data_IF_481616144723
#
_entry.id   IF_481616144723
#
_cell.length_a   1.000
_cell.length_b   1.000
_cell.length_c   1.000
_cell.angle_alpha   90.00
_cell.angle_beta   90.00
_cell.angle_gamma   90.00
#
_symmetry.space_group_name_H-M   'P 1'
#
loop_
_entity.id
_entity.type
_entity.pdbx_description
1 polymer ?
#
# COMPACT_ATOMS: atom_id res chain seq x y z
N UNK A 1 13.10 -6.88 -9.97
CA UNK A 1 11.88 -8.05 -10.27
C UNK A 1 12.13 -7.75 -12.17
N UNK A 2 11.53 -7.07 -12.86
CA UNK A 2 10.68 -7.13 -14.12
C UNK A 2 12.00 -7.75 -15.00
N UNK A 3 13.14 -7.59 -14.75
CA UNK A 3 14.58 -8.27 -15.45
C UNK A 3 14.98 -9.57 -15.02
N UNK A 4 14.28 -9.65 -13.85
CA UNK A 4 14.68 -11.28 -13.28
C UNK A 4 13.05 -11.90 -13.88
N UNK A 5 12.14 -11.72 -14.43
CA UNK A 5 11.16 -12.51 -15.11
C UNK A 5 11.49 -12.61 -16.64
N UNK A 6 11.62 -11.29 -16.99
CA UNK A 6 12.32 -11.36 -18.45
C UNK A 6 13.62 -12.83 -18.68
N UNK A 7 14.80 -12.73 -17.64
CA UNK A 7 15.29 -13.79 -17.81
C UNK A 7 14.98 -14.96 -17.87
N UNK A 8 13.66 -15.39 -16.75
CA UNK A 8 12.88 -16.77 -17.07
C UNK A 8 11.75 -16.52 -17.92
N UNK A 9 12.38 -15.58 -19.19
CA UNK A 9 11.42 -15.88 -20.75
C UNK A 9 10.27 -15.16 -20.84
N UNK A 10 9.74 -14.13 -19.93
CA UNK A 10 8.73 -13.44 -19.63
C UNK A 10 9.03 -12.57 -20.94
N UNK A 11 8.05 -12.30 -21.53
CA UNK A 11 7.58 -11.19 -22.79
C UNK A 11 7.27 -10.00 -22.41
N UNK A 12 7.53 -8.96 -22.44
CA UNK A 12 6.78 -7.45 -22.13
C UNK A 12 5.84 -7.32 -23.20
N UNK A 13 4.21 -6.77 -22.63
CA UNK A 13 3.20 -6.93 -24.18
C UNK A 13 2.71 -8.19 -24.90
N UNK A 14 3.32 -9.70 -23.85
CA UNK A 14 2.71 -10.41 -24.43
C UNK A 14 2.38 -11.37 -23.54
N UNK A 15 3.62 -11.71 -22.47
CA UNK A 15 3.22 -12.51 -21.35
C UNK A 15 3.73 -11.67 -19.80
N UNK A 16 4.39 -10.30 -19.84
CA UNK A 16 4.41 -9.61 -19.23
C UNK A 16 3.69 -8.15 -19.08
N UNK A 17 2.80 -7.72 -18.00
CA UNK A 17 2.19 -6.74 -18.44
C UNK A 17 2.08 -5.81 -17.57
N UNK A 18 2.15 -4.60 -17.42
CA UNK A 18 1.77 -3.49 -16.35
C UNK A 18 0.85 -3.13 -16.86
N UNK A 19 0.18 -2.76 -15.13
CA UNK A 19 -0.91 -2.12 -15.41
C UNK A 19 -0.71 -0.67 -14.38
N UNK A 20 -0.02 0.51 -14.74
CA UNK A 20 -0.02 1.98 -13.92
C UNK A 20 -1.57 2.68 -14.02
N UNK A 21 -2.07 3.32 -13.04
CA UNK A 21 -3.14 3.75 -12.85
C UNK A 21 -2.48 5.03 -11.99
N UNK A 22 -3.62 6.19 -11.88
CA UNK A 22 -3.25 6.94 -11.27
C UNK A 22 -3.79 7.18 -9.85
N UNK A 23 -2.54 6.79 -8.91
CA UNK A 23 -2.55 7.03 -7.53
C UNK A 23 -3.38 7.63 -6.54
N UNK A 24 -3.49 9.34 -7.13
CA UNK A 24 -4.76 9.98 -6.98
C UNK A 24 -5.59 9.54 -6.17
N UNK A 25 -6.16 8.70 -7.01
CA UNK A 25 -8.08 8.42 -7.06
C UNK A 25 -8.14 7.23 -6.65
N UNK A 26 -9.07 7.10 -5.98
CA UNK A 26 -9.99 5.85 -5.57
C UNK A 26 -9.46 4.59 -6.05
N UNK A 27 -9.32 3.70 -5.08
CA UNK A 27 -8.78 2.42 -5.50
C UNK A 27 -10.31 1.04 -5.57
N UNK A 28 -10.82 1.74 -5.90
CA UNK A 28 -12.51 1.44 -6.20
C UNK A 28 -13.17 2.38 -7.62
N UNK A 29 -12.28 3.41 -7.91
CA UNK A 29 -13.22 4.07 -9.11
C UNK A 29 -13.61 3.22 -10.38
N UNK A 30 -14.43 3.65 -10.68
CA UNK A 30 -15.11 2.70 -11.78
C UNK A 30 -13.87 2.42 -13.27
N UNK A 31 -13.04 3.56 -13.22
CA UNK A 31 -12.18 4.04 -14.29
C UNK A 31 -11.13 2.97 -14.07
N UNK A 32 -10.90 2.70 -12.60
CA UNK A 32 -9.74 1.68 -12.52
C UNK A 32 -10.03 0.54 -12.42
N UNK A 33 -11.63 -0.06 -11.85
CA UNK A 33 -12.09 -1.31 -12.18
C UNK A 33 -12.29 -1.88 -13.67
N UNK A 34 -13.17 -0.87 -14.13
CA UNK A 34 -13.29 -1.43 -15.72
C UNK A 34 -11.49 -1.47 -16.79
N UNK A 35 -10.81 -0.92 -16.32
CA UNK A 35 -9.38 -0.70 -17.26
C UNK A 35 -8.78 -1.97 -16.44
N UNK A 36 -8.75 -2.68 -15.30
CA UNK A 36 -8.43 -3.52 -14.64
C UNK A 36 -8.87 -5.01 -15.11
N UNK A 37 -10.03 -5.17 -15.43
CA UNK A 37 -10.78 -5.74 -15.95
C UNK A 37 -10.27 -6.43 -17.38
N UNK A 38 -10.36 -5.08 -18.16
CA UNK A 38 -9.75 -5.56 -19.67
C UNK A 38 -8.68 -5.82 -19.57
N UNK A 39 -7.94 -4.90 -18.89
CA UNK A 39 -6.50 -5.92 -18.54
C UNK A 39 -5.72 -6.99 -18.43
N UNK A 40 -7.13 -7.53 -17.66
CA UNK A 40 -6.99 -9.01 -17.17
C UNK A 40 -7.51 -9.95 -18.69
N UNK A 41 -8.37 -8.95 -19.16
CA UNK A 41 -9.18 -10.03 -20.45
C UNK A 41 -7.77 -10.50 -21.46
N UNK A 42 -7.20 -9.15 -21.72
CA UNK A 42 -6.31 -9.02 -22.76
C UNK A 42 -4.99 -10.16 -22.32
N UNK A 43 -4.61 -9.91 -20.73
CA UNK A 43 -3.58 -10.53 -20.59
C UNK A 43 -4.15 -12.19 -20.85
N UNK A 44 -4.92 -12.42 -20.41
CA UNK A 44 -5.70 -14.10 -20.40
C UNK A 44 -5.67 -14.40 -22.67
N UNK A 45 -7.00 -13.87 -23.21
CA UNK A 45 -5.99 -13.89 -24.37
C UNK A 45 -5.10 -14.01 -25.38
N UNK A 46 -4.01 -13.14 -24.69
CA UNK A 46 -2.67 -12.74 -24.94
C UNK A 46 -1.88 -14.12 -25.00
N UNK A 47 -1.91 -14.92 -23.20
CA UNK A 47 -1.45 -15.77 -22.55
C UNK A 47 -2.17 -17.17 -23.59
N UNK A 48 -2.83 -17.35 -24.50
CA UNK A 48 -3.53 -18.36 -25.24
C UNK A 48 -4.67 -19.18 -24.16
N UNK A 49 -5.38 -18.26 -23.43
CA UNK A 49 -6.40 -18.63 -22.29
C UNK A 49 -6.15 -19.40 -21.36
N UNK A 50 -4.76 -18.92 -20.77
CA UNK A 50 -4.50 -19.00 -19.50
C UNK A 50 -4.55 -18.25 -18.58
N UNK A 51 -5.05 -18.37 -17.36
CA UNK A 51 -5.40 -17.77 -15.55
C UNK A 51 -4.04 -16.36 -15.86
N UNK A 52 -4.71 -15.75 -15.27
CA UNK A 52 -3.14 -14.80 -15.34
C UNK A 52 -2.37 -14.63 -13.32
N UNK A 53 -1.05 -14.38 -13.52
CA UNK A 53 -0.57 -14.34 -12.20
C UNK A 53 -0.39 -12.56 -11.45
N UNK A 54 -1.10 -12.24 -10.80
CA UNK A 54 -0.98 -10.62 -10.38
C UNK A 54 0.38 -10.79 -9.25
N UNK A 55 0.88 -10.28 -9.19
CA UNK A 55 1.65 -9.24 -8.28
C UNK A 55 1.32 -7.95 -8.17
N UNK A 56 1.50 -7.34 -6.64
CA UNK A 56 0.91 -6.10 -6.69
C UNK A 56 2.07 -5.77 -5.21
N UNK A 57 2.20 -4.33 -5.66
CA UNK A 57 2.78 -3.43 -4.35
C UNK A 57 2.03 -2.57 -3.63
N UNK A 58 1.84 -2.66 -2.24
CA UNK A 58 1.40 -1.32 -1.48
C UNK A 58 0.76 -1.38 -1.77
N UNK A 59 -0.37 0.10 -2.32
CA UNK A 59 -1.40 -0.09 -1.66
C UNK A 59 -1.97 -0.50 -3.42
N UNK A 60 -1.02 -0.63 -4.43
CA UNK A 60 -1.95 -1.71 -5.54
C UNK A 60 -2.77 -3.11 -4.89
N UNK A 61 -1.80 -3.60 -3.84
CA UNK A 61 -2.60 -4.29 -2.81
C UNK A 61 -4.02 -4.35 -2.73
N UNK A 62 -4.42 -2.83 -2.26
CA UNK A 62 -5.76 -2.61 -1.45
C UNK A 62 -6.78 -2.25 -3.11
N UNK A 63 -5.96 -1.98 -3.93
CA UNK A 63 -6.83 -1.88 -5.30
C UNK A 63 -6.93 -3.21 -5.85
N UNK A 64 -6.25 -4.21 -6.14
CA UNK A 64 -6.49 -5.66 -6.03
C UNK A 64 -7.82 -6.21 -5.03
N UNK A 65 -7.25 -6.02 -4.29
CA UNK A 65 -8.44 -6.38 -2.74
C UNK A 65 -10.22 -6.02 -3.52
N UNK A 66 -9.96 -4.56 -3.82
CA UNK A 66 -11.32 -3.92 -4.42
C UNK A 66 -11.99 -4.34 -5.65
N UNK A 67 -11.11 -4.59 -6.52
CA UNK A 67 -11.81 -5.52 -7.40
C UNK A 67 -11.95 -6.89 -7.45
N UNK A 68 -11.48 -7.49 -6.03
CA UNK A 68 -12.01 -9.04 -6.21
C UNK A 68 -13.23 -8.71 -5.35
N UNK A 69 -13.40 -8.08 -4.45
CA UNK A 69 -14.92 -7.77 -3.89
C UNK A 69 -15.98 -7.21 -4.88
N UNK A 70 -15.70 -6.33 -5.63
CA UNK A 70 -16.46 -6.00 -6.73
C UNK A 70 -16.55 -6.76 -7.89
N UNK A 71 -15.80 -7.50 -8.15
CA UNK A 71 -15.42 -8.20 -9.48
C UNK A 71 -15.21 -9.79 -9.51
N UNK A 72 -15.93 -10.25 -8.56
CA UNK A 72 -15.09 -11.40 -8.20
C UNK A 72 -15.02 -12.99 -9.28
N UNK A 73 -16.49 -12.96 -9.77
CA UNK A 73 -17.07 -13.94 -10.91
C UNK A 73 -15.64 -13.35 -12.07
N UNK A 74 -15.34 -12.07 -12.10
CA UNK A 74 -13.94 -11.82 -13.22
C UNK A 74 -12.76 -12.02 -12.16
N UNK A 75 -12.76 -12.22 -11.45
CA UNK A 75 -11.46 -12.49 -10.57
C UNK A 75 -11.34 -13.98 -10.80
N UNK A 76 -12.21 -14.70 -10.61
CA UNK A 76 -11.96 -16.10 -10.85
C UNK A 76 -12.09 -16.44 -11.88
N UNK A 77 -12.56 -16.39 -13.02
CA UNK A 77 -11.97 -16.34 -14.57
C UNK A 77 -10.63 -16.03 -14.65
N UNK A 78 -10.21 -14.72 -14.58
CA UNK A 78 -9.39 -14.57 -15.02
C UNK A 78 -7.69 -15.26 -14.17
N UNK A 79 -7.71 -14.73 -12.66
CA UNK A 79 -6.91 -14.62 -11.92
C UNK A 79 -6.66 -16.27 -11.50
N UNK A 80 -5.01 -16.62 -11.32
CA UNK A 80 -4.78 -18.05 -10.62
C UNK A 80 -3.94 -17.65 -9.49
N UNK A 81 -3.08 -16.86 -9.63
CA UNK A 81 -2.50 -16.64 -8.39
C UNK A 81 -2.00 -15.12 -8.30
N UNK A 82 -1.87 -14.57 -6.96
CA UNK A 82 -2.42 -13.16 -6.38
C UNK A 82 -1.06 -13.57 -5.18
N UNK A 83 0.34 -12.16 -5.94
CA UNK A 83 1.43 -12.31 -5.11
C UNK A 83 0.98 -10.69 -4.28
N UNK A 84 0.84 -10.75 -3.20
CA UNK A 84 0.87 -9.44 -2.69
C UNK A 84 2.17 -8.87 -2.15
N UNK A 85 2.52 -7.56 -2.45
CA UNK A 85 4.12 -7.16 -1.46
C UNK A 85 3.60 -5.80 -0.34
N UNK A 86 3.84 -5.69 0.55
CA UNK A 86 4.06 -4.59 1.89
C UNK A 86 2.74 -3.72 1.50
N UNK A 87 1.44 -4.75 1.01
CA UNK A 87 0.08 -4.00 1.22
C UNK A 87 -0.22 -3.41 2.35
N UNK A 88 -0.55 -2.43 2.68
CA UNK A 88 -1.19 -1.76 4.12
C UNK A 88 -2.73 -2.07 4.29
N UNK A 89 -2.73 -3.13 4.32
CA UNK A 89 -4.54 -3.68 4.52
C UNK A 89 -5.40 -3.27 5.34
N UNK A 90 -4.87 -2.79 6.60
CA UNK A 90 -5.71 -1.94 7.68
C UNK A 90 -4.94 -0.58 7.90
N UNK A 91 -4.46 -0.53 7.05
CA UNK A 91 -3.68 0.95 6.98
C UNK A 91 -2.36 1.42 7.06
N UNK A 92 -1.58 2.23 7.15
CA UNK A 92 -0.67 2.90 7.40
C UNK A 92 -0.66 3.93 8.73
N UNK A 93 -1.52 4.24 9.63
CA UNK A 93 -1.78 5.15 10.50
C UNK A 93 -0.76 6.63 10.33
N UNK A 94 0.60 6.26 10.99
CA UNK A 94 1.60 6.99 11.25
C UNK A 94 2.22 7.88 10.01
N UNK A 95 2.29 7.16 8.82
CA UNK A 95 2.44 7.99 7.54
C UNK A 95 1.57 8.68 7.05
N UNK A 96 0.03 8.14 7.21
CA UNK A 96 -0.76 8.82 6.98
C UNK A 96 -1.94 9.84 7.90
N UNK A 97 -2.00 9.72 8.74
CA UNK A 97 -2.24 10.64 9.91
C UNK A 97 -1.28 12.13 9.29
N UNK A 98 0.09 11.98 9.58
CA UNK A 98 0.87 12.50 9.07
C UNK A 98 0.71 13.27 8.15
N UNK A 99 0.89 12.76 7.03
CA UNK A 99 0.57 13.08 5.01
C UNK A 99 -0.88 14.35 5.22
N UNK A 100 -1.92 13.91 5.90
CA UNK A 100 -2.85 14.63 6.06
C UNK A 100 -2.94 15.94 7.09
N UNK A 101 -1.90 16.19 8.03
CA UNK A 101 -2.05 16.71 9.00
C UNK A 101 -1.04 18.24 8.42
N UNK A 102 0.23 17.30 7.91
CA UNK A 102 1.72 18.43 7.69
C UNK A 102 1.79 17.91 6.58
N UNK A 103 2.19 16.94 5.96
CA UNK A 103 2.37 16.06 4.75
C UNK A 103 3.55 15.32 4.92
N UNK A 104 4.35 14.68 3.98
CA UNK A 104 5.33 13.70 4.32
C UNK A 104 6.60 13.87 3.81
N UNK A 105 7.61 13.83 3.83
CA UNK A 105 8.96 13.66 3.13
C UNK A 105 8.84 12.59 2.98
N UNK A 106 8.81 11.57 2.18
CA UNK A 106 9.01 10.08 1.85
C UNK A 106 10.55 9.18 1.92
N UNK A 107 11.48 10.83 3.10
CA UNK A 107 12.99 10.44 2.75
C UNK A 107 13.72 10.42 3.96
N UNK A 108 13.37 9.34 4.26
CA UNK A 108 14.78 8.90 5.10
C UNK A 108 15.49 7.67 4.12
N UNK A 109 16.39 8.08 3.17
CA UNK A 109 17.21 7.30 1.83
C UNK A 109 16.87 7.91 0.54
N UNK A 110 16.54 9.18 0.64
CA UNK A 110 16.84 10.06 -0.92
C UNK A 110 17.75 11.24 -1.00
N UNK A 111 18.58 10.69 -0.87
CA UNK A 111 19.62 12.40 -0.96
C UNK A 111 18.52 12.43 -2.49
N UNK A 112 17.61 14.16 -1.77
CA UNK A 112 17.48 14.86 -3.34
C UNK A 112 17.27 14.88 -4.15
N UNK A 113 16.44 13.41 -4.39
CA UNK A 113 15.29 13.71 -5.71
C UNK A 113 14.32 14.20 -6.33
N UNK A 114 13.50 14.67 -4.99
CA UNK A 114 12.11 15.22 -5.39
C UNK A 114 12.66 16.07 -4.13
N UNK A 115 12.77 17.66 -4.40
CA UNK A 115 12.94 18.58 -3.39
C UNK A 115 11.37 19.30 -3.37
N UNK A 116 10.73 18.23 -3.09
CA UNK A 116 8.99 18.67 -3.18
C UNK A 116 9.19 19.30 -1.24
N UNK A 117 8.96 20.48 -1.05
CA UNK A 117 8.27 20.48 0.65
C UNK A 117 7.62 19.47 1.32
N UNK A 118 7.58 19.19 2.52
CA UNK A 118 6.42 18.67 3.60
C UNK A 118 5.08 19.30 2.89
N UNK A 119 4.97 20.42 2.98
CA UNK A 119 3.84 21.26 2.60
C UNK A 119 3.37 21.39 1.42
N UNK A 120 4.44 21.30 0.45
CA UNK A 120 4.06 20.89 -1.32
C UNK A 120 3.22 19.94 -1.24
N UNK A 121 3.58 18.47 -0.61
CA UNK A 121 3.03 17.26 -0.35
C UNK A 121 1.88 17.21 0.31
N UNK A 122 1.79 17.76 0.78
CA UNK A 122 0.50 18.53 2.32
C UNK A 122 -0.96 18.35 1.03
N UNK A 123 -0.22 19.88 0.05
CA UNK A 123 -1.29 20.40 -0.58
C UNK A 123 -1.99 19.10 -1.64
N UNK A 124 -0.91 18.48 -2.26
CA UNK A 124 -1.24 17.26 -3.51
C UNK A 124 -1.62 16.11 -3.02
N UNK A 125 -1.90 15.91 -1.89
CA UNK A 125 -2.22 14.83 -0.96
C UNK A 125 -3.62 14.68 -0.26
N UNK A 126 -3.78 16.03 -0.15
CA UNK A 126 -5.11 16.16 1.06
C UNK A 126 -6.69 16.22 0.29
N UNK A 127 -6.58 16.33 -1.22
CA UNK A 127 -8.01 15.96 -1.68
C UNK A 127 -7.33 14.41 -2.81
N UNK A 128 -6.30 13.65 -1.97
CA UNK A 128 -6.21 12.59 -3.01
C UNK A 128 -6.82 11.06 -1.80
N UNK A 129 -8.54 10.87 -2.26
CA UNK A 129 -9.13 9.46 -2.25
C UNK A 129 -8.39 8.49 -1.97
N UNK A 130 -7.01 7.81 -2.07
CA UNK A 130 -6.21 6.91 -1.69
C UNK A 130 -5.81 6.76 -0.75
N UNK A 131 -5.27 8.47 -0.06
CA UNK A 131 -4.67 8.62 1.10
C UNK A 131 -5.94 8.14 2.17
N UNK A 132 -7.14 9.02 2.09
CA UNK A 132 -7.71 8.26 3.24
C UNK A 132 -8.38 6.85 3.40
N UNK A 133 -8.27 6.16 2.08
CA UNK A 133 -8.24 4.55 1.91
C UNK A 133 -7.44 3.95 2.86
N UNK A 134 -6.15 4.54 3.16
CA UNK A 134 -4.96 4.02 3.53
C UNK A 134 -5.26 4.42 5.53
N UNK A 135 -6.38 5.20 5.41
CA UNK A 135 -6.09 5.49 7.50
C UNK A 135 -6.55 4.51 8.44
N UNK A 136 -5.76 4.36 9.59
CA UNK A 136 -6.18 3.43 10.17
C UNK A 136 -7.70 2.40 10.05
N UNK A 137 -7.37 1.20 9.98
CA UNK A 137 -9.10 0.71 10.49
C UNK A 137 -9.76 1.13 11.47
N UNK A 138 -10.50 1.61 11.92
CA UNK A 138 -11.31 1.90 13.07
C UNK A 138 -11.58 0.09 13.70
N UNK A 139 -11.88 -0.28 12.24
CA UNK A 139 -12.86 -1.60 13.18
C UNK A 139 -12.00 -3.00 12.91
N UNK A 140 -10.46 -2.20 13.07
CA UNK A 140 -9.64 -3.64 12.84
C UNK A 140 -8.69 -3.71 14.25
N UNK A 141 -8.78 -4.91 14.74
CA UNK A 141 -8.75 -4.97 16.41
C UNK A 141 -6.80 -5.29 16.51
N UNK A 142 -6.79 -3.58 16.27
CA UNK A 142 -5.53 -3.87 16.46
C UNK A 142 -4.47 -4.14 18.16
N UNK A 143 -3.65 -4.54 18.36
CA UNK A 143 -2.64 -5.15 19.16
C UNK A 143 -2.51 -4.16 20.37
N UNK A 144 -2.44 -2.95 19.55
CA UNK A 144 -2.40 -1.25 20.41
C UNK A 144 -2.81 -0.56 19.39
N UNK A 145 -3.78 0.00 19.73
CA UNK A 145 -4.42 1.58 19.13
C UNK A 145 -3.29 2.04 18.39
N UNK A 146 -3.32 2.63 17.28
CA UNK A 146 -3.00 3.94 16.58
C UNK A 146 -3.28 5.35 16.65
N UNK A 147 -2.36 5.97 17.82
CA UNK A 147 -3.11 7.78 18.45
C UNK A 147 -2.53 8.57 17.42
N UNK A 148 -2.98 9.58 17.67
CA UNK A 148 -2.95 10.89 17.40
C UNK A 148 -2.60 11.51 18.85
N UNK A 149 -1.51 12.35 19.03
CA UNK A 149 -1.10 13.32 20.63
C UNK A 149 -1.36 14.29 20.02
N UNK A 150 -1.61 15.31 21.14
CA UNK A 150 -1.05 16.24 21.22
C UNK A 150 -0.70 17.50 22.01
N UNK A 151 0.39 17.88 22.50
CA UNK A 151 0.08 18.38 23.84
C UNK A 151 -0.78 19.69 23.62
N UNK A 152 -1.42 19.81 24.57
CA UNK A 152 -2.83 20.89 24.11
C UNK A 152 -1.90 21.96 25.87
N UNK A 153 -2.22 23.50 25.69
CA UNK A 153 -2.27 24.22 26.35
C UNK A 153 -3.94 24.20 26.91
N UNK A 154 -4.03 23.89 27.90
CA UNK A 154 -5.55 24.32 28.87
C UNK A 154 -5.14 25.46 29.81
N UNK A 155 -6.20 26.59 29.86
CA UNK A 155 -6.40 27.57 30.72
C UNK A 155 -7.45 27.54 31.62
N UNK A 156 -7.53 27.20 32.79
CA UNK A 156 -8.73 26.67 33.37
C UNK A 156 -8.17 28.10 34.90
N UNK A 157 -9.74 28.46 35.39
CA UNK A 157 -9.59 29.09 36.74
C UNK A 157 -7.92 29.72 36.92
N UNK A 158 -7.67 31.07 35.50
CA UNK A 158 -6.65 31.44 35.64
C UNK A 158 -4.97 30.76 36.09
N UNK A 159 -5.13 29.20 36.16
CA UNK A 159 -3.42 28.47 35.91
C UNK A 159 -3.78 28.07 34.60
N UNK A 160 -2.60 28.15 33.92
CA UNK A 160 -2.34 27.21 32.45
C UNK A 160 -1.58 25.75 33.08
N UNK A 161 -2.30 24.94 32.42
CA UNK A 161 -1.73 23.66 32.74
C UNK A 161 -1.27 22.81 31.02
N UNK A 162 -0.74 22.05 30.82
CA UNK A 162 -0.34 21.29 29.47
C UNK A 162 -0.17 19.88 29.88
N UNK A 163 -1.11 19.46 28.63
CA UNK A 163 -2.13 18.40 28.66
C UNK A 163 -1.52 17.82 27.32
N UNK A 164 -1.18 16.13 27.59
CA UNK A 164 -1.03 14.86 26.45
C UNK A 164 -2.20 14.46 26.07
N UNK A 165 -3.22 14.90 24.93
CA UNK A 165 -4.38 15.02 24.28
C UNK A 165 -4.35 13.64 23.68
N UNK A 166 -4.58 12.58 23.78
CA UNK A 166 -4.64 11.29 22.33
C UNK A 166 -6.42 11.02 21.94
N UNK A 167 -6.49 10.88 20.51
CA UNK A 167 -7.53 10.79 19.26
C UNK A 167 -7.01 9.74 18.83
N UNK A 168 -7.99 8.52 19.21
CA UNK A 168 -7.72 7.28 18.43
C UNK A 168 -8.44 7.47 16.74
N UNK A 169 -8.43 6.33 16.09
CA UNK A 169 -8.64 6.85 14.90
C UNK A 169 -9.98 7.23 14.45
N UNK A 170 -11.18 7.35 15.69
CA UNK A 170 -12.26 7.48 15.14
C UNK A 170 -12.41 9.21 15.41
N UNK A 171 -11.72 9.09 16.95
CA UNK A 171 -11.59 10.65 17.20
C UNK A 171 -10.79 11.69 16.54
N UNK A 172 -9.69 10.86 15.61
CA UNK A 172 -9.06 11.89 15.11
C UNK A 172 -9.75 12.23 14.01
N UNK A 173 -10.98 12.24 13.77
CA UNK A 173 -11.59 13.12 11.98
C UNK A 173 -11.95 14.06 12.70
N UNK A 174 -12.28 14.48 14.41
CA UNK A 174 -12.44 15.93 14.81
C UNK A 174 -11.01 16.78 14.65
N UNK A 175 -9.84 16.12 15.04
CA UNK A 175 -8.83 16.59 14.77
C UNK A 175 -8.75 17.18 13.61
N UNK A 176 -8.92 16.46 12.39
CA UNK A 176 -8.46 16.77 11.28
C UNK A 176 -9.15 18.32 11.03
N UNK A 177 -10.66 17.70 11.33
CA UNK A 177 -11.58 18.88 11.14
C UNK A 177 -10.48 20.36 11.32
N UNK A 178 -10.30 20.43 12.44
CA UNK A 178 -9.71 21.67 13.18
C UNK A 178 -8.47 22.02 12.94
N UNK A 179 -7.63 21.05 13.09
CA UNK A 179 -5.97 21.53 12.04
C UNK A 179 -6.35 21.85 11.01
N UNK A 180 -7.45 21.36 10.29
CA UNK A 180 -7.11 22.04 8.99
C UNK A 180 -7.90 23.35 8.41
N UNK A 181 -8.59 23.36 9.49
CA UNK A 181 -10.41 24.87 9.40
C UNK A 181 -9.23 25.75 8.59
N UNK A 182 -8.21 26.20 8.71
CA UNK A 182 -7.43 27.17 8.20
C UNK A 182 -6.89 26.93 7.11
N UNK A 183 -6.55 25.47 7.07
CA UNK A 183 -5.90 25.03 5.38
C UNK A 183 -6.26 26.12 4.06
N UNK A 184 -5.06 26.55 3.28
CA UNK A 184 -5.40 27.29 2.43
C UNK A 184 -4.08 26.97 1.20
N UNK A 185 -4.60 26.77 -0.14
CA UNK A 185 -3.40 26.66 -1.58
C UNK A 185 -2.98 28.23 -1.75
N UNK A 186 -1.98 28.86 -1.72
CA UNK A 186 -1.69 30.03 -2.63
C UNK A 186 -1.65 29.66 -4.05
N UNK A 187 -3.13 30.10 -4.92
CA UNK A 187 -2.20 29.55 -6.66
C UNK A 187 -2.62 31.07 -7.10
N UNK A 188 -1.67 31.44 -7.72
CA UNK A 188 -1.15 33.15 -8.57
C UNK A 188 -1.81 33.98 -7.85
N UNK A 189 -1.11 33.97 -6.42
CA UNK A 189 -1.85 35.03 -5.60
C UNK A 189 -3.47 34.92 -5.46
N UNK A 190 -4.10 33.84 -5.47
CA UNK A 190 -5.80 33.61 -4.77
C UNK A 190 -5.35 32.53 -3.50
N UNK A 191 -6.25 33.03 -2.34
CA UNK A 191 -6.26 31.71 -1.31
C UNK A 191 -7.48 30.92 -1.85
N UNK A 192 -6.90 29.59 -1.79
CA UNK A 192 -8.09 28.30 -1.86
C UNK A 192 -8.25 27.74 -0.96
N UNK A 193 -9.01 27.88 -0.23
CA UNK A 193 -9.65 26.96 1.18
C UNK A 193 -9.14 25.45 0.83
N UNK A 194 -8.07 25.00 1.49
CA UNK A 194 -8.80 23.20 1.76
C UNK A 194 -9.12 22.96 3.14
N UNK A 195 -10.04 22.74 3.29
CA UNK A 195 -10.17 22.11 5.10
C UNK A 195 -10.31 20.86 4.71
N UNK A 196 -10.34 19.70 5.91
CA UNK A 196 -10.58 18.30 5.15
C UNK A 196 -12.13 18.11 4.83
N UNK A 197 -12.02 17.13 4.10
CA UNK A 197 -12.88 16.96 3.06
C UNK A 197 -13.29 15.44 3.62
N UNK A 198 -14.24 15.69 4.44
CA UNK A 198 -15.34 14.77 4.46
C UNK A 198 -16.35 14.04 3.21
N UNK A 199 -16.21 14.42 2.52
CA UNK A 199 -17.07 13.70 0.86
C UNK A 199 -15.88 12.50 0.70
N UNK A 200 -14.53 13.12 0.59
CA UNK A 200 -13.62 11.78 0.45
C UNK A 200 -13.25 10.99 1.60
N UNK A 201 -13.88 11.20 2.63
CA UNK A 201 -13.40 10.10 4.09
C UNK A 201 -14.72 9.46 3.80
N UNK A 202 -15.77 9.70 3.40
CA UNK A 202 -17.44 9.08 3.36
C UNK A 202 -16.98 8.13 2.04
N UNK A 203 -16.61 8.41 1.06
CA UNK A 203 -15.85 7.43 0.07
C UNK A 203 -15.05 6.34 0.62
N UNK A 204 -14.40 7.09 1.19
CA UNK A 204 -13.15 5.94 1.64
C UNK A 204 -13.69 4.67 2.93
N UNK A 205 -14.64 5.56 3.80
CA UNK A 205 -15.12 4.53 4.64
C UNK A 205 -16.54 3.35 3.86
N UNK A 206 -16.81 4.15 2.63
CA UNK A 206 -17.07 2.95 1.73
C UNK A 206 -16.48 2.20 1.57
N UNK A 207 -14.99 2.36 0.65
CA UNK A 207 -14.04 1.56 0.26
C UNK A 207 -13.41 0.63 1.35
N UNK A 208 -13.26 1.13 2.87
CA UNK A 208 -13.13 -0.01 3.95
C UNK A 208 -13.97 -1.09 4.02
N UNK A 209 -15.85 -0.89 3.84
CA UNK A 209 -16.56 -1.48 3.81
C UNK A 209 -16.12 -2.91 2.41
N UNK A 210 -15.92 -2.43 1.33
CA UNK A 210 -15.58 -2.98 0.11
C UNK A 210 -14.69 -4.06 0.08
N UNK A 211 -13.45 -3.33 1.07
CA UNK A 211 -11.91 -4.10 1.84
C UNK A 211 -12.35 -5.05 2.51
N UNK A 212 -13.31 -4.89 3.48
CA UNK A 212 -13.50 -6.07 4.53
C UNK A 212 -14.39 -7.10 3.96
N UNK A 213 -15.27 -6.70 3.24
CA UNK A 213 -16.40 -7.92 2.17
C UNK A 213 -15.34 -8.82 1.13
N UNK A 214 -14.21 -8.76 1.10
CA UNK A 214 -13.19 -9.06 0.15
C UNK A 214 -13.24 -10.37 0.27
N UNK A 215 -12.84 -11.22 -0.43
CA UNK A 215 -13.27 -13.32 -0.31
C UNK A 215 -12.50 -13.54 -1.52
N UNK A 216 -11.38 -14.22 -1.15
CA UNK A 216 -10.76 -15.26 -2.50
C UNK A 216 -12.11 -16.39 -3.24
N UNK A 217 -11.75 -16.33 -4.22
CA UNK A 217 -12.60 -17.28 -5.19
C UNK A 217 -11.78 -18.87 -4.89
N UNK A 218 -12.67 -19.68 -5.19
CA UNK A 218 -12.34 -20.86 -5.06
C UNK A 218 -11.12 -21.06 -6.52
N UNK A 219 -9.93 -21.81 -6.36
CA UNK A 219 -8.82 -22.34 -7.09
C UNK A 219 -8.21 -20.97 -7.57
N UNK A 220 -8.42 -19.68 -6.69
CA UNK A 220 -7.20 -18.54 -6.88
C UNK A 220 -5.69 -19.05 -5.41
N UNK A 221 -4.85 -18.90 -5.96
CA UNK A 221 -3.57 -19.09 -4.51
C UNK A 221 -3.40 -17.78 -4.18
N UNK A 222 -3.66 -17.52 -2.58
CA UNK A 222 -2.73 -16.23 -2.63
C UNK A 222 -1.75 -16.49 -1.66
N UNK A 223 -0.28 -15.08 -2.01
CA UNK A 223 0.83 -15.20 -1.71
C UNK A 223 1.16 -13.68 -0.53
N UNK A 224 1.51 -13.84 0.37
CA UNK A 224 1.75 -12.73 1.03
C UNK A 224 3.26 -12.22 1.32
N UNK A 225 4.00 -11.36 0.96
CA UNK A 225 5.30 -10.76 1.34
C UNK A 225 5.04 -9.21 2.01
N UNK A 226 5.74 -8.80 3.57
CA UNK A 226 5.44 -8.02 4.14
C UNK A 226 6.63 -7.54 4.62
N UNK A 227 7.59 -6.30 4.85
CA UNK A 227 8.61 -5.94 5.37
C UNK A 227 8.46 -6.12 6.90
N UNK A 228 9.44 -6.44 7.21
CA UNK A 228 9.50 -6.04 9.00
C UNK A 228 11.02 -6.01 9.06
N UNK A 229 11.42 -5.27 10.86
CA UNK A 229 12.89 -5.05 11.41
C UNK A 229 13.02 -3.71 10.90
N UNK A 230 12.22 -2.56 10.61
CA UNK A 230 12.40 -1.26 10.65
C UNK A 230 11.27 -1.34 11.62
N UNK A 231 11.68 0.20 11.91
CA UNK A 231 11.01 1.21 12.93
C UNK A 231 9.74 1.76 11.89
N UNK A 232 8.86 1.35 12.16
CA UNK A 232 7.31 2.05 11.10
C UNK A 232 6.94 2.72 12.21
N UNK A 233 6.75 4.45 11.45
CA UNK A 233 5.52 5.16 12.26
C UNK A 233 4.55 4.82 12.71
N UNK A 234 3.92 4.96 13.75
CA UNK A 234 2.85 3.98 14.03
C UNK A 234 2.03 5.03 14.95
N UNK A 235 2.47 6.07 15.86
CA UNK A 235 1.49 7.10 16.64
C UNK A 235 2.50 8.47 15.89
N UNK A 236 1.69 9.47 15.89
CA UNK A 236 2.02 10.77 15.59
C UNK A 236 1.61 11.63 16.70
N UNK A 237 2.64 12.36 17.20
CA UNK A 237 2.58 13.35 18.84
C UNK A 237 3.44 14.77 18.07
N UNK A 238 2.43 16.09 18.16
CA UNK A 238 2.75 17.14 17.66
C UNK A 238 2.80 18.18 19.39
N UNK A 239 3.62 18.94 19.05
CA UNK A 239 3.92 20.14 19.83
C UNK A 239 4.83 19.41 21.19
N UNK A 240 5.32 20.07 22.48
CA UNK A 240 5.51 19.02 24.03
C UNK A 240 5.33 20.23 24.90
N UNK A 241 5.58 19.73 26.32
CA UNK A 241 5.53 20.40 27.21
C UNK A 241 5.90 21.53 27.70
N UNK A 242 7.27 21.68 26.78
CA UNK A 242 7.72 23.09 26.69
C UNK A 242 7.28 23.76 25.77
N UNK A 243 6.42 23.82 24.77
CA UNK A 243 6.01 24.51 23.19
C UNK A 243 4.68 23.42 22.74
N UNK A 244 3.39 23.59 23.99
CA UNK A 244 2.38 23.10 23.76
C UNK A 244 1.84 23.88 22.33
N UNK A 245 0.90 23.09 21.73
CA UNK A 245 -0.46 23.66 20.29
C UNK A 245 -1.31 24.45 21.24
N UNK A 246 -1.21 25.69 20.85
CA UNK A 246 -2.45 26.60 21.61
C UNK A 246 -4.06 26.56 20.67
N UNK A 247 -3.48 26.64 19.32
CA UNK A 247 -4.89 26.84 18.31
C UNK A 247 -4.53 24.94 17.24
N UNK A 248 -5.24 24.48 17.32
CA UNK A 248 -5.11 23.14 16.54
C UNK A 248 -4.27 23.49 15.01
N UNK A 249 -5.25 24.58 14.36
CA UNK A 249 -4.60 24.72 13.39
C UNK A 249 -2.95 24.93 13.28
N UNK A 250 -2.12 25.23 14.28
CA UNK A 250 -0.74 25.06 14.40
C UNK A 250 -0.09 23.93 14.22
N UNK A 251 -0.71 23.05 14.21
CA UNK A 251 -0.36 21.72 14.14
C UNK A 251 0.13 21.28 12.59
N UNK A 252 -0.49 21.92 11.56
CA UNK A 252 0.04 21.85 10.15
C UNK A 252 1.35 22.32 9.84
N UNK A 253 1.85 23.03 10.94
CA UNK A 253 3.12 23.71 10.84
C UNK A 253 3.98 23.14 11.80
N UNK A 254 3.92 22.17 12.91
CA UNK A 254 4.30 21.36 13.59
C UNK A 254 4.96 20.37 12.97
N UNK A 255 6.21 19.93 13.58
CA UNK A 255 7.22 18.27 12.96
C UNK A 255 6.08 17.59 14.16
N UNK A 256 5.93 16.27 13.66
CA UNK A 256 5.70 15.32 14.77
C UNK A 256 6.86 14.92 15.19
N UNK A 257 6.69 14.22 16.64
CA UNK A 257 7.17 13.13 16.80
C UNK A 257 6.62 11.74 17.00
N UNK A 258 7.37 10.63 16.12
CA UNK A 258 6.90 9.53 16.00
C UNK A 258 7.04 8.30 17.30
N UNK A 259 5.93 7.78 17.64
CA UNK A 259 6.27 6.25 18.06
C UNK A 259 6.65 5.32 16.70
N UNK A 260 7.15 4.09 17.19
CA UNK A 260 7.45 3.17 16.24
C UNK A 260 6.90 1.43 16.33
N UNK A 261 6.74 1.27 15.87
CA UNK A 261 6.31 -0.40 15.69
C UNK A 261 7.18 -1.41 14.80
N UNK A 262 7.57 -2.34 14.82
CA UNK A 262 7.61 -3.45 13.93
C UNK A 262 7.05 -3.37 12.50
N UNK A 263 8.03 -2.91 11.41
CA UNK A 263 7.08 -3.46 9.61
C UNK A 263 8.14 -2.79 9.00
N UNK A 264 8.20 -2.24 7.97
CA UNK A 264 8.84 -1.54 6.67
C UNK A 264 9.62 0.04 6.61
N UNK A 265 9.36 0.22 7.55
CA UNK A 265 9.51 1.89 7.59
C UNK A 265 8.15 2.84 6.95
N UNK A 266 7.13 1.94 6.59
CA UNK A 266 5.94 2.61 6.36
C UNK A 266 4.51 2.04 6.69
N UNK A 267 4.36 0.96 6.57
CA UNK A 267 3.36 -0.52 7.07
C UNK A 267 3.42 -1.10 8.29
N UNK A 268 3.10 -1.15 8.95
CA UNK A 268 3.49 -1.83 9.82
C UNK A 268 2.71 -3.32 9.98
N UNK A 269 3.95 -3.95 10.26
CA UNK A 269 3.60 -5.54 10.01
C UNK A 269 2.79 -6.11 10.13
N UNK A 270 1.85 -6.05 11.18
CA UNK A 270 0.59 -6.26 11.50
C UNK A 270 -0.61 -5.51 10.57
N UNK A 271 -0.39 -4.64 10.36
CA UNK A 271 -1.63 -3.99 8.83
C UNK A 271 -1.38 -5.14 7.89
N UNK A 272 0.06 -5.38 7.57
CA UNK A 272 0.68 -5.87 6.00
C UNK A 272 0.07 -7.84 6.34
N UNK A 273 0.25 -8.08 7.63
CA UNK A 273 -0.25 -9.60 7.32
C UNK A 273 -1.69 -9.70 8.03
N UNK A 274 -2.83 -8.53 8.43
CA UNK A 274 -3.82 -8.73 8.68
C UNK A 274 -4.61 -8.35 7.00
N UNK A 275 -4.33 -9.50 5.99
CA UNK A 275 -4.68 -9.27 5.12
C UNK A 275 -6.38 -10.09 4.80
N UNK A 276 -6.84 -10.88 5.59
CA UNK A 276 -7.96 -11.23 5.76
C UNK A 276 -8.36 -12.59 4.97
N UNK A 277 -7.35 -13.27 4.17
CA UNK A 277 -7.59 -13.82 3.40
C UNK A 277 -6.63 -15.42 3.49
N UNK A 278 -6.94 -16.93 3.36
CA UNK A 278 -6.31 -17.71 3.72
C UNK A 278 -5.25 -18.32 2.70
N UNK A 279 -3.96 -17.28 3.11
CA UNK A 279 -2.91 -17.19 2.22
C UNK A 279 -2.04 -18.80 2.34
N UNK A 280 -1.69 -18.89 0.82
CA UNK A 280 -0.84 -20.25 0.83
C UNK A 280 0.54 -20.29 1.86
N UNK A 281 1.23 -19.04 1.44
CA UNK A 281 2.26 -18.39 2.57
C UNK A 281 2.38 -17.19 2.59
N UNK A 282 2.75 -16.92 3.36
CA UNK A 282 3.18 -15.49 4.49
C UNK A 282 4.67 -15.13 4.85
N UNK A 283 5.05 -14.14 4.12
CA UNK A 283 7.04 -13.81 4.23
C UNK A 283 7.38 -12.70 5.16
N UNK A 284 8.01 -12.55 6.11
CA UNK A 284 8.58 -11.47 6.67
C UNK A 284 9.73 -11.61 5.90
N UNK A 285 10.21 -10.14 5.50
CA UNK A 285 11.14 -10.13 4.77
C UNK A 285 11.64 -8.67 5.90
N UNK A 286 13.05 -8.76 6.29
CA UNK A 286 13.67 -7.85 6.90
C UNK A 286 14.64 -6.50 5.72
N UNK A 287 13.15 -6.04 5.02
CA UNK A 287 13.57 -5.11 4.35
C UNK A 287 12.63 -3.67 4.27
N UNK A 288 12.98 -2.64 4.02
CA UNK A 288 12.15 -1.29 4.01
C UNK A 288 10.81 -1.37 2.81
N UNK A 289 10.23 -0.71 2.98
CA UNK A 289 8.98 -1.06 2.30
C UNK A 289 9.21 -0.84 0.37
N UNK A 290 10.79 0.24 0.39
CA UNK A 290 10.79 0.48 -1.00
C UNK A 290 11.52 -0.91 -1.66
N UNK A 291 12.78 -1.57 -0.73
CA UNK A 291 14.41 -2.26 -0.42
C UNK A 291 13.45 -3.59 -0.83
N UNK A 292 12.36 -3.83 -0.62
CA UNK A 292 11.55 -5.92 -0.46
C UNK A 292 11.40 -5.61 -1.83
N UNK A 293 11.23 -4.92 -2.92
CA UNK A 293 11.07 -4.49 -4.37
C UNK A 293 12.35 -5.16 -5.23
N UNK A 294 13.69 -4.91 -4.08
CA UNK A 294 14.93 -5.19 -4.63
C UNK A 294 15.39 -6.55 -4.25
N UNK A 295 15.20 -6.76 -2.75
CA UNK A 295 15.85 -7.74 -2.27
C UNK A 295 15.30 -8.96 -3.11
N UNK A 296 16.40 -9.89 -2.94
CA UNK A 296 16.81 -11.17 -3.49
C UNK A 296 16.05 -12.77 -3.08
N UNK A 297 15.75 -12.34 -1.90
CA UNK A 297 15.16 -13.45 -0.99
C UNK A 297 13.76 -13.27 -1.40
N UNK A 298 12.99 -12.26 -2.02
CA UNK A 298 11.36 -11.59 -2.30
C UNK A 298 11.74 -12.02 -4.02
N UNK A 299 12.82 -12.42 -4.73
CA UNK A 299 13.17 -13.12 -6.20
C UNK A 299 12.93 -14.41 -6.02
N UNK A 300 13.36 -14.96 -4.90
CA UNK A 300 13.68 -16.02 -5.49
C UNK A 300 11.97 -16.61 -4.64
N UNK A 301 11.10 -16.52 -3.63
CA UNK A 301 9.78 -16.51 -3.65
C UNK A 301 9.17 -16.51 -4.86
N UNK A 302 9.00 -15.06 -5.05
CA UNK A 302 8.84 -14.93 -6.49
C UNK A 302 8.65 -16.02 -7.59
N UNK A 303 9.83 -16.81 -7.66
CA UNK A 303 10.11 -17.43 -8.45
C UNK A 303 10.24 -18.57 -8.14
N UNK A 304 9.81 -19.32 -7.21
CA UNK A 304 9.42 -20.36 -6.53
C UNK A 304 7.66 -20.26 -6.68
N UNK A 305 6.95 -19.57 -6.17
CA UNK A 305 5.69 -19.39 -6.29
C UNK A 305 4.85 -19.40 -7.84
N UNK A 306 6.01 -18.75 -8.61
CA UNK A 306 5.93 -18.85 -10.20
C UNK A 306 6.31 -19.95 -11.03
N UNK A 307 6.92 -20.50 -10.11
CA UNK A 307 6.77 -22.25 -10.83
C UNK A 307 8.34 -21.89 -11.87
N UNK A 308 8.97 -21.04 -11.43
CA UNK A 308 10.29 -20.60 -12.62
C UNK A 308 11.36 -21.48 -12.43
N UNK A 309 11.39 -22.57 -11.79
CA UNK A 309 12.62 -23.30 -11.46
C UNK A 309 12.34 -24.60 -12.20
N UNK A 310 11.52 -25.23 -12.47
CA UNK A 310 10.99 -26.35 -13.20
C UNK A 310 11.13 -26.17 -14.43
N UNK A 311 11.05 -25.04 -14.88
CA UNK A 311 11.22 -24.80 -16.48
C UNK A 311 12.59 -24.77 -17.33
N UNK A 312 13.89 -24.72 -16.04
CA UNK A 312 15.18 -24.83 -16.55
C UNK A 312 15.62 -26.24 -16.73
N UNK A 313 15.26 -26.89 -15.77
CA UNK A 313 15.15 -28.46 -16.07
C UNK A 313 14.70 -29.02 -17.18
N UNK A 314 13.44 -28.93 -17.49
CA UNK A 314 13.28 -29.08 -19.19
C UNK A 314 13.66 -28.39 -20.15
N UNK A 315 14.77 -27.72 -20.09
CA UNK A 315 15.38 -27.75 -21.33
C UNK A 315 16.67 -28.54 -21.50
N UNK A 316 17.18 -29.11 -20.78
CA UNK A 316 18.28 -29.62 -20.82
C UNK A 316 18.02 -31.42 -21.24
N UNK A 317 16.74 -32.23 -21.03
CA UNK A 317 16.37 -33.12 -21.53
C UNK A 317 15.55 -33.53 -22.96
N UNK A 318 16.27 -32.68 -24.01
CA UNK A 318 16.15 -33.47 -25.14
C UNK A 318 17.55 -33.51 -25.80
N UNK A 319 18.28 -34.71 -25.38
CA UNK A 319 19.32 -35.43 -26.02
C UNK A 319 18.68 -36.75 -26.78
N UNK A 320 18.43 -36.19 -28.09
CA UNK A 320 17.98 -37.71 -28.65
C UNK A 320 18.55 -39.21 -28.75
N UNK A 321 17.73 -39.75 -28.77
CA UNK A 321 18.76 -41.32 -28.83
C UNK A 321 19.31 -41.58 -30.06
N UNK A 322 20.43 -41.49 -30.29
CA UNK A 322 20.59 -41.94 -31.72
C UNK A 322 20.29 -43.75 -31.54
N UNK A 323 19.54 -44.21 -32.24
CA UNK A 323 19.91 -45.50 -32.77
C UNK A 323 21.03 -46.05 -33.78
N UNK A 324 21.46 -46.44 -32.83
CA UNK A 324 22.90 -47.39 -34.12
C UNK A 324 22.25 -48.62 -34.81
N UNK A 325 21.72 -48.13 -36.04
CA UNK A 325 21.66 -49.41 -36.88
C UNK A 325 22.67 -50.41 -37.29
N UNK A 326 22.81 -51.86 -37.13
CA UNK A 326 23.66 -52.42 -37.39
C UNK A 326 23.32 -52.59 -39.18
N UNK A 327 24.96 -52.42 -39.50
CA UNK A 327 24.78 -53.14 -40.90
C UNK A 327 25.88 -54.01 -40.76
N UNK A 328 25.49 -55.35 -40.84
CA UNK A 328 26.46 -56.46 -41.83
C UNK A 328 26.49 -56.22 -43.35
N UNK A 329 27.66 -56.76 -43.77
CA UNK A 329 27.98 -57.56 -45.17
C UNK A 329 29.22 -57.94 -44.87
N UNK A 330 28.98 -59.15 -45.75
CA UNK A 330 29.76 -60.03 -45.97
C UNK A 330 31.05 -60.32 -47.06
#
# INVERSE_FOLDING_TARGET
>A
MIEMLIKFGYKKGTTLFGYGYDFRQSNRIDKLMEGLKVKLETAYKASGGRKVNIISHSMGGLLVSCFLSLHNDVFAKYVNKWICIACPFQGAPGCINDSLLTGLQFVEGLESFFFVSRWTMHQLLIECPSIYEMLANPDFNWKRQPLIQVWRKQSKDDETSVELESFDPVESINLFEDALRKNELDFDGKKIALPFNYAILKWASNTRQVLNNAKLPDGVSFYSIYGTSFETPFDVCYGSKTSPIEDLSEICHTLPEYSFVNGDGTVPAESAMADGFEAVERVGIPATHRQVLQDESVFKLIQKWLELDQKVVNKHSKTSRVADASSSNI
#
